data_IF_672623179107
#
_entry.id   IF_672623179107
#
_cell.length_a   1.000
_cell.length_b   1.000
_cell.length_c   1.000
_cell.angle_alpha   90.00
_cell.angle_beta   90.00
_cell.angle_gamma   90.00
#
_symmetry.space_group_name_H-M   'P 1'
#
loop_
_entity.id
_entity.type
_entity.pdbx_description
1 polymer ?
#
# COMPACT_ATOMS: atom_id res chain seq x y z
N UNK A 1 -40.80 50.20 -55.76
CA UNK A 1 -41.68 50.37 -54.12
C UNK A 1 -41.14 49.01 -53.72
N UNK A 2 -40.40 49.16 -52.69
CA UNK A 2 -39.85 47.92 -51.95
C UNK A 2 -40.60 47.78 -50.77
N UNK A 3 -41.04 46.21 -50.74
CA UNK A 3 -41.97 46.27 -49.31
C UNK A 3 -40.82 45.61 -48.28
N UNK A 4 -40.65 46.05 -47.09
CA UNK A 4 -39.51 45.33 -46.24
C UNK A 4 -40.30 44.60 -45.27
N UNK A 5 -40.31 43.52 -45.46
CA UNK A 5 -41.09 42.25 -44.34
C UNK A 5 -40.38 42.33 -43.38
N UNK A 6 -40.60 43.12 -41.85
CA UNK A 6 -40.27 43.16 -41.06
C UNK A 6 -40.08 41.32 -40.49
N UNK A 7 -39.12 40.70 -40.36
CA UNK A 7 -38.96 39.45 -39.77
C UNK A 7 -38.71 39.80 -38.32
N UNK A 8 -39.24 39.57 -37.71
CA UNK A 8 -40.05 39.60 -36.02
C UNK A 8 -39.07 38.43 -34.96
N UNK A 9 -37.61 38.96 -35.19
CA UNK A 9 -36.65 37.93 -34.11
C UNK A 9 -37.59 37.82 -32.94
N UNK A 10 -38.22 36.52 -32.75
CA UNK A 10 -38.22 36.03 -31.23
C UNK A 10 -37.20 35.51 -30.78
N UNK A 11 -36.77 36.12 -29.49
CA UNK A 11 -36.18 35.70 -28.53
C UNK A 11 -36.62 34.88 -27.73
N UNK A 12 -35.96 33.20 -28.12
CA UNK A 12 -36.13 32.39 -27.42
C UNK A 12 -35.24 32.26 -25.90
N UNK A 13 -35.63 32.82 -25.10
CA UNK A 13 -34.85 32.52 -24.00
C UNK A 13 -34.53 30.50 -23.73
N UNK A 14 -33.39 30.36 -23.60
CA UNK A 14 -32.73 29.35 -23.40
C UNK A 14 -32.65 29.21 -21.93
N UNK A 15 -33.86 28.70 -21.42
CA UNK A 15 -33.20 28.52 -20.13
C UNK A 15 -32.28 27.46 -20.07
N UNK A 16 -30.78 27.29 -19.43
CA UNK A 16 -29.99 26.66 -18.91
C UNK A 16 -30.22 26.17 -17.89
N UNK A 17 -30.31 24.82 -17.69
CA UNK A 17 -30.40 24.51 -16.68
C UNK A 17 -29.33 23.63 -16.26
N UNK A 18 -28.53 24.69 -15.74
CA UNK A 18 -26.98 24.00 -14.99
C UNK A 18 -27.41 22.76 -14.22
N UNK A 19 -27.49 21.25 -14.41
CA UNK A 19 -26.99 20.32 -13.23
C UNK A 19 -26.03 19.94 -13.20
N UNK A 20 -25.23 21.07 -11.99
CA UNK A 20 -24.53 20.48 -11.26
C UNK A 20 -24.55 19.38 -10.78
N UNK A 21 -23.61 18.59 -11.54
CA UNK A 21 -23.61 17.38 -11.33
C UNK A 21 -22.46 16.75 -9.92
N UNK A 22 -23.02 16.89 -8.46
CA UNK A 22 -22.48 16.75 -7.64
C UNK A 22 -22.05 15.30 -7.42
N UNK A 23 -20.96 14.83 -7.86
CA UNK A 23 -20.40 14.01 -7.32
C UNK A 23 -20.23 13.51 -6.36
N UNK A 24 -20.84 12.54 -5.62
CA UNK A 24 -20.33 12.27 -4.18
C UNK A 24 -18.74 11.69 -3.99
N UNK A 25 -18.02 12.53 -3.04
CA UNK A 25 -16.48 12.30 -3.00
C UNK A 25 -17.08 11.42 -1.89
N UNK A 26 -16.54 10.24 -2.28
CA UNK A 26 -16.95 8.58 -1.26
C UNK A 26 -15.00 8.90 -0.85
N UNK A 27 -14.55 9.21 0.68
CA UNK A 27 -13.02 8.98 0.60
C UNK A 27 -13.32 7.38 0.23
N UNK A 28 -12.35 7.47 -0.18
CA UNK A 28 -11.40 6.11 -0.86
C UNK A 28 -10.78 5.81 0.66
N UNK A 29 -11.43 4.97 1.34
CA UNK A 29 -10.72 4.34 2.30
C UNK A 29 -9.39 3.47 1.94
N UNK A 30 -8.13 4.01 2.23
CA UNK A 30 -7.47 3.04 1.78
C UNK A 30 -7.16 1.64 2.51
N UNK A 31 -8.21 0.75 2.48
CA UNK A 31 -7.84 -0.25 3.12
C UNK A 31 -6.29 -1.27 2.61
N UNK A 32 -6.09 -1.23 3.95
CA UNK A 32 -4.67 -2.39 4.06
C UNK A 32 -5.13 -3.39 3.71
N UNK A 33 -4.23 -3.50 2.86
CA UNK A 33 -4.90 -4.97 1.24
C UNK A 33 -4.52 -6.08 2.14
N UNK A 34 -5.27 -6.91 2.82
CA UNK A 34 -5.85 -8.07 2.77
C UNK A 34 -7.14 -8.44 1.57
N UNK A 35 -6.89 -7.95 0.23
CA UNK A 35 -8.28 -8.10 -0.72
C UNK A 35 -8.83 -8.91 -0.80
N UNK A 36 -8.31 -9.63 -0.19
CA UNK A 36 -8.74 -11.67 -0.67
C UNK A 36 -9.32 -12.27 0.79
N UNK A 37 -9.20 -11.54 1.70
CA UNK A 37 -9.18 -11.76 3.13
C UNK A 37 -8.61 -12.85 3.84
N UNK A 38 -7.99 -13.25 3.01
CA UNK A 38 -6.81 -14.95 3.78
C UNK A 38 -6.41 -14.52 5.04
N UNK A 39 -6.16 -13.52 5.71
CA UNK A 39 -5.13 -13.30 6.93
C UNK A 39 -6.49 -12.84 7.47
N UNK A 40 -7.40 -12.47 7.41
CA UNK A 40 -8.87 -11.94 8.19
C UNK A 40 -9.14 -12.53 9.66
N UNK A 41 -9.04 -13.72 9.37
CA UNK A 41 -9.75 -14.88 10.53
C UNK A 41 -8.01 -15.19 11.22
N UNK A 42 -6.80 -15.10 10.94
CA UNK A 42 -5.31 -15.25 11.61
C UNK A 42 -5.20 -14.75 13.17
N UNK A 43 -5.34 -15.72 13.67
CA UNK A 43 -4.78 -15.43 15.32
C UNK A 43 -3.76 -14.77 15.31
N UNK A 44 -2.73 -13.95 14.53
CA UNK A 44 -1.78 -12.97 14.63
C UNK A 44 -1.81 -12.25 13.95
N UNK A 45 -3.38 -11.70 13.02
CA UNK A 45 -3.52 -10.32 12.41
C UNK A 45 -3.53 -9.61 13.34
N UNK A 46 -3.56 -9.26 14.59
CA UNK A 46 -3.57 -8.13 15.87
C UNK A 46 -2.65 -7.90 15.46
N UNK A 47 -1.68 -8.57 15.98
CA UNK A 47 -0.24 -8.70 16.35
C UNK A 47 0.61 -7.90 15.00
N UNK A 48 0.29 -8.93 13.42
CA UNK A 48 0.95 -8.09 12.87
C UNK A 48 0.79 -6.76 11.82
N UNK A 49 -0.33 -6.44 12.37
CA UNK A 49 -1.10 -4.83 12.57
C UNK A 49 -0.68 -3.96 13.30
N UNK A 50 -0.06 -4.63 14.63
CA UNK A 50 0.72 -3.15 15.40
C UNK A 50 2.17 -3.64 15.11
N UNK A 51 2.85 -3.79 14.36
CA UNK A 51 4.04 -3.88 13.75
C UNK A 51 4.72 -2.94 13.46
N UNK A 52 5.95 -2.61 13.64
CA UNK A 52 6.32 -1.06 13.27
C UNK A 52 7.92 -1.11 12.88
N UNK A 53 8.59 -0.64 12.37
CA UNK A 53 10.30 -0.42 12.68
C UNK A 53 10.29 0.88 13.18
N UNK A 54 11.61 1.82 12.83
CA UNK A 54 11.88 3.26 12.50
C UNK A 54 11.45 3.39 11.58
N UNK A 55 10.90 3.03 10.50
CA UNK A 55 10.44 3.36 8.74
C UNK A 55 9.02 3.45 9.06
N UNK A 56 8.30 3.01 10.27
CA UNK A 56 6.59 3.69 10.36
C UNK A 56 5.99 2.18 10.28
N UNK A 57 4.60 1.91 10.48
CA UNK A 57 4.27 0.72 10.22
C UNK A 57 4.87 -0.25 9.24
N UNK A 58 4.64 -1.54 9.72
CA UNK A 58 4.91 -2.83 8.44
C UNK A 58 3.79 -3.11 7.64
N UNK A 59 2.52 -2.50 7.89
CA UNK A 59 1.27 -2.70 7.26
C UNK A 59 0.57 -4.44 7.70
N UNK A 60 0.14 -4.56 6.72
CA UNK A 60 -0.49 -5.89 7.52
C UNK A 60 0.21 -7.10 7.21
N UNK A 61 -0.17 -8.36 7.48
CA UNK A 61 0.25 -9.32 7.01
C UNK A 61 0.49 -9.79 5.85
N UNK A 62 -0.69 -9.53 5.34
CA UNK A 62 -0.69 -9.81 3.61
C UNK A 62 0.23 -9.15 3.19
N UNK A 63 0.69 -8.19 3.30
CA UNK A 63 2.06 -7.53 2.50
C UNK A 63 3.52 -7.90 3.27
N UNK A 64 3.41 -8.74 3.93
CA UNK A 64 4.69 -9.19 4.08
C UNK A 64 5.11 -10.98 3.92
N UNK A 65 6.47 -10.75 3.60
CA UNK A 65 6.72 -12.15 2.55
C UNK A 65 7.33 -13.28 3.86
N UNK A 66 6.79 -14.63 4.00
CA UNK A 66 7.17 -15.21 5.39
C UNK A 66 8.77 -16.02 4.67
N UNK A 67 9.60 -16.74 5.91
CA UNK A 67 10.35 -17.51 5.53
C UNK A 67 10.29 -18.86 4.62
N UNK A 68 9.35 -19.31 4.25
CA UNK A 68 9.45 -19.93 2.99
C UNK A 68 9.50 -19.30 2.07
N UNK A 69 9.53 -17.90 1.60
CA UNK A 69 9.39 -17.40 0.68
C UNK A 69 10.80 -16.55 0.77
N UNK A 70 11.67 -16.50 1.90
CA UNK A 70 12.85 -15.55 2.07
C UNK A 70 13.97 -16.75 2.47
N UNK A 71 14.77 -16.31 1.90
CA UNK A 71 16.08 -16.62 2.42
C UNK A 71 16.69 -15.47 3.02
N UNK A 72 17.66 -15.49 3.92
CA UNK A 72 18.45 -14.83 5.07
C UNK A 72 19.24 -15.03 5.53
N UNK A 73 20.12 -14.32 5.72
CA UNK A 73 21.26 -14.45 6.93
C UNK A 73 21.56 -13.30 8.13
N UNK A 74 22.83 -13.56 8.12
CA UNK A 74 23.85 -12.15 8.67
C UNK A 74 24.95 -12.51 8.29
N UNK A 75 25.44 -10.88 7.70
CA UNK A 75 26.99 -10.69 7.01
C UNK A 75 27.52 -9.97 7.97
N UNK A 76 28.31 -9.56 8.58
CA UNK A 76 29.44 -8.34 9.23
C UNK A 76 28.34 -7.64 10.05
N UNK A 77 27.50 -8.69 11.11
CA UNK A 77 26.14 -7.54 11.94
C UNK A 77 25.17 -7.45 11.54
N UNK A 78 25.18 -7.58 10.04
CA UNK A 78 24.09 -6.86 9.43
C UNK A 78 23.06 -7.59 8.76
N UNK A 79 21.74 -8.26 9.20
CA UNK A 79 20.85 -8.80 8.08
C UNK A 79 20.89 -8.38 6.79
N UNK A 80 20.75 -9.72 6.04
CA UNK A 80 20.30 -9.17 4.70
C UNK A 80 19.17 -10.52 4.18
N UNK A 81 18.28 -10.11 3.05
CA UNK A 81 17.46 -11.04 2.77
C UNK A 81 17.57 -11.53 1.06
N UNK A 82 17.09 -12.76 0.74
CA UNK A 82 17.03 -13.05 -0.68
C UNK A 82 15.56 -12.33 -1.19
N UNK A 83 15.38 -11.90 -1.83
CA UNK A 83 14.52 -11.47 -2.67
C UNK A 83 14.70 -11.47 -4.32
N UNK A 84 13.50 -11.97 -5.19
CA UNK A 84 14.23 -12.01 -6.33
C UNK A 84 15.77 -12.51 -6.76
N UNK A 85 15.99 -13.43 -6.25
CA UNK A 85 17.52 -13.75 -6.39
C UNK A 85 18.50 -13.39 -6.16
N UNK A 86 17.89 -12.03 -5.39
CA UNK A 86 18.90 -10.93 -5.31
C UNK A 86 18.88 -10.59 -3.88
N UNK A 87 20.28 -10.69 -2.64
CA UNK A 87 20.66 -10.42 -1.97
C UNK A 87 20.31 -8.63 -1.32
N UNK A 88 19.64 -8.44 -0.39
CA UNK A 88 19.18 -7.17 -0.35
C UNK A 88 19.54 -7.17 1.38
N UNK A 89 20.73 -5.80 1.95
CA UNK A 89 20.77 -5.44 3.19
C UNK A 89 19.64 -5.14 3.60
N UNK A 90 19.48 -5.55 4.76
CA UNK A 90 18.11 -4.85 5.82
C UNK A 90 19.04 -3.65 6.84
N UNK A 91 18.25 -2.53 6.26
CA UNK A 91 18.96 -1.38 7.19
C UNK A 91 18.42 -1.64 8.75
N UNK A 92 19.07 -0.90 9.48
CA UNK A 92 18.92 -1.67 11.15
C UNK A 92 17.53 -0.26 11.34
N UNK A 93 16.98 0.72 10.49
CA UNK A 93 15.97 1.57 10.46
C UNK A 93 14.59 0.32 10.20
N UNK A 94 14.83 -0.60 9.56
CA UNK A 94 14.18 -1.65 9.57
C UNK A 94 13.41 -2.46 10.15
N UNK A 95 14.70 -2.89 11.49
CA UNK A 95 14.16 -3.73 11.98
C UNK A 95 13.52 -3.87 13.10
N UNK A 96 12.69 -5.02 13.18
CA UNK A 96 11.29 -4.96 14.31
C UNK A 96 12.04 -5.91 15.51
N UNK A 97 12.17 -4.92 16.43
CA UNK A 97 12.79 -5.24 17.61
C UNK A 97 11.69 -6.11 18.60
N UNK A 98 10.15 -6.24 18.53
CA UNK A 98 9.49 -6.66 19.38
C UNK A 98 9.99 -7.87 19.26
N UNK A 99 9.75 -9.22 20.16
CA UNK A 99 9.39 -10.41 19.99
C UNK A 99 8.91 -10.90 19.15
N UNK A 100 9.14 -11.85 18.17
CA UNK A 100 8.93 -12.57 17.21
C UNK A 100 7.47 -13.69 17.60
N UNK A 101 5.94 -13.40 17.48
CA UNK A 101 5.00 -14.31 18.35
C UNK A 101 4.62 -15.08 17.04
N UNK A 102 5.55 -15.41 16.11
CA UNK A 102 4.50 -15.63 14.67
C UNK A 102 5.70 -16.93 14.49
N UNK A 103 7.17 -17.12 15.05
CA UNK A 103 8.35 -17.84 14.72
C UNK A 103 9.10 -17.64 13.45
N UNK A 104 8.38 -17.26 12.48
CA UNK A 104 8.68 -17.52 10.96
C UNK A 104 9.51 -16.30 10.75
N UNK A 105 10.70 -15.74 10.05
CA UNK A 105 11.03 -14.41 9.70
C UNK A 105 10.03 -14.00 8.48
N UNK A 106 9.87 -12.54 8.97
CA UNK A 106 8.80 -12.21 7.64
C UNK A 106 9.42 -10.88 6.95
N UNK A 107 9.24 -10.50 5.98
CA UNK A 107 10.18 -9.18 5.58
C UNK A 107 8.99 -8.33 4.97
N UNK A 108 8.79 -7.46 4.94
CA UNK A 108 7.71 -6.16 4.21
C UNK A 108 8.90 -5.59 3.01
N UNK A 109 8.74 -5.88 1.85
CA UNK A 109 9.48 -5.16 0.71
C UNK A 109 8.31 -4.14 0.37
N UNK A 110 9.16 -3.36 -0.14
CA UNK A 110 8.48 -2.27 -1.44
C UNK A 110 9.30 -1.89 -2.36
N UNK A 111 8.64 -0.97 -3.21
CA UNK A 111 9.67 -0.35 -4.22
C UNK A 111 9.85 0.79 -4.26
N UNK A 112 10.44 1.49 -4.35
CA UNK A 112 11.08 2.90 -4.22
C UNK A 112 10.69 3.64 -5.71
N UNK A 113 11.06 4.81 -6.07
CA UNK A 113 10.63 5.78 -7.07
C UNK A 113 11.39 5.39 -8.39
N UNK A 114 12.83 4.65 -8.24
CA UNK A 114 13.41 4.23 -9.43
C UNK A 114 13.23 2.34 -9.34
N UNK A 115 12.21 2.28 -9.07
CA UNK A 115 11.76 0.83 -8.99
C UNK A 115 13.01 -0.68 -7.95
N UNK A 116 13.61 0.10 -7.22
CA UNK A 116 14.77 -0.87 -6.40
C UNK A 116 13.52 -1.30 -5.53
N UNK A 117 14.50 -2.42 -4.82
CA UNK A 117 13.31 -2.99 -3.93
C UNK A 117 14.14 -2.63 -2.95
N UNK A 118 13.33 -2.19 -1.60
CA UNK A 118 13.89 -1.64 -0.06
C UNK A 118 13.20 -2.42 1.02
N UNK A 119 13.67 -2.58 1.88
CA UNK A 119 12.63 -3.51 2.88
C UNK A 119 12.32 -2.07 3.76
N UNK A 120 11.02 -2.43 4.13
CA UNK A 120 10.36 -0.98 5.33
C UNK A 120 10.32 -1.94 6.68
N UNK A 121 9.98 -3.07 6.91
CA UNK A 121 10.08 -3.62 8.08
C UNK A 121 10.96 -5.19 7.57
N UNK A 122 11.46 -6.40 8.84
CA UNK A 122 12.23 -7.34 9.06
C UNK A 122 12.00 -7.73 10.18
N UNK A 123 12.00 -8.69 10.69
CA UNK A 123 11.25 -9.46 11.89
C UNK A 123 12.19 -10.93 12.12
N UNK A 124 13.48 -10.93 12.09
CA UNK A 124 13.96 -12.55 11.82
C UNK A 124 12.99 -13.33 12.98
N UNK A 125 13.53 -14.74 12.26
CA UNK A 125 12.32 -15.86 13.15
C UNK A 125 13.32 -16.24 14.70
N UNK A 126 12.31 -16.84 15.17
CA UNK A 126 12.97 -17.70 16.52
C UNK A 126 14.15 -18.50 16.57
N UNK A 127 14.06 -19.15 15.33
CA UNK A 127 15.38 -19.65 15.20
C UNK A 127 16.81 -19.50 14.36
N UNK A 128 16.91 -18.08 13.76
CA UNK A 128 18.02 -17.72 13.73
C UNK A 128 19.44 -17.84 14.50
#
# INVERSE_FOLDING_TARGET
MMHMTEQKFRRVRGIFFSIALSLPFFPVLALTRDLDGKYANSPFKQWFDSLASRRGPCCSVADGQSVEDVDWDTKNGQYRVRLDGQWIEVPAEALVTVPNKFGLSVVWPYKDYEGRTQIRCFIPGAGG
#
